data_IF_149709468462
#
_entry.id   IF_149709468462
#
_cell.length_a   1.000
_cell.length_b   1.000
_cell.length_c   1.000
_cell.angle_alpha   90.00
_cell.angle_beta   90.00
_cell.angle_gamma   90.00
#
_symmetry.space_group_name_H-M   'P 1'
#
loop_
_entity.id
_entity.type
_entity.pdbx_description
1 polymer ?
#
# COMPACT_ATOMS: atom_id res chain seq x y z
N UNK A 1 4.23 -47.61 22.28
CA UNK A 1 5.44 -46.08 21.28
C UNK A 1 4.30 -46.50 20.34
N UNK A 2 3.59 -45.85 19.43
CA UNK A 2 3.49 -45.48 17.73
C UNK A 2 3.80 -44.23 17.77
N UNK A 3 4.70 -44.08 16.41
CA UNK A 3 5.21 -42.99 15.88
C UNK A 3 3.95 -42.20 14.91
N UNK A 4 3.95 -41.44 14.71
CA UNK A 4 2.81 -40.16 14.46
C UNK A 4 3.93 -39.56 13.32
N UNK A 5 4.08 -40.54 12.29
CA UNK A 5 4.97 -39.32 10.67
C UNK A 5 3.76 -38.15 10.84
N UNK A 6 3.60 -36.87 11.15
CA UNK A 6 2.79 -35.83 10.02
C UNK A 6 3.92 -35.55 8.90
N UNK A 7 3.67 -36.25 7.36
CA UNK A 7 3.84 -34.88 6.54
C UNK A 7 2.93 -33.87 6.43
N UNK A 8 3.64 -33.01 6.49
CA UNK A 8 2.95 -31.70 5.77
C UNK A 8 3.45 -31.39 4.34
N UNK A 9 2.18 -32.20 3.76
CA UNK A 9 1.98 -32.00 2.53
C UNK A 9 1.64 -30.62 2.30
N UNK A 10 2.05 -29.75 0.69
CA UNK A 10 1.59 -28.18 0.71
C UNK A 10 0.73 -27.22 1.10
N UNK A 11 0.36 -26.91 2.45
CA UNK A 11 -0.76 -25.56 2.61
C UNK A 11 -0.73 -24.53 2.09
N UNK A 12 -1.17 -24.27 0.65
CA UNK A 12 -1.42 -23.26 0.47
C UNK A 12 -2.66 -22.60 1.06
N UNK A 13 -2.58 -22.07 1.99
CA UNK A 13 -3.56 -21.74 3.36
C UNK A 13 -4.12 -20.27 2.87
N UNK A 14 -4.96 -20.36 2.33
CA UNK A 14 -5.78 -19.51 2.60
C UNK A 14 -5.97 -18.19 3.70
N UNK A 15 -4.79 -17.26 3.41
CA UNK A 15 -4.92 -16.27 4.56
C UNK A 15 -6.88 -16.16 5.01
N UNK A 16 -6.81 -15.65 6.14
CA UNK A 16 -7.90 -15.72 6.69
C UNK A 16 -8.87 -14.46 5.48
N UNK A 17 -10.28 -14.90 5.50
CA UNK A 17 -10.42 -14.94 4.43
C UNK A 17 -11.82 -13.43 4.89
N UNK A 18 -10.87 -12.59 5.18
CA UNK A 18 -11.29 -11.80 6.10
C UNK A 18 -10.65 -10.27 6.13
N UNK A 19 -9.11 -10.81 6.41
CA UNK A 19 -8.04 -9.72 7.01
C UNK A 19 -8.43 -8.39 6.50
N UNK A 20 -8.17 -8.46 5.02
CA UNK A 20 -8.07 -7.47 4.41
C UNK A 20 -9.45 -6.70 3.47
N UNK A 21 -10.38 -7.39 3.89
CA UNK A 21 -11.88 -6.21 3.36
C UNK A 21 -11.72 -5.51 2.90
N UNK A 22 -11.28 -4.41 4.24
CA UNK A 22 -11.05 -3.34 3.93
C UNK A 22 -10.42 -2.33 2.91
N UNK A 23 -9.37 -3.14 2.35
CA UNK A 23 -8.72 -2.76 1.15
C UNK A 23 -8.47 -3.09 -0.17
N UNK A 24 -8.61 -1.97 -1.09
CA UNK A 24 -8.74 -3.13 -3.01
C UNK A 24 -8.22 -4.04 -3.01
N UNK A 25 -8.94 -5.08 -3.88
CA UNK A 25 -8.46 -6.02 -4.46
C UNK A 25 -7.18 -5.84 -5.85
N UNK A 26 -7.53 -4.42 -6.26
CA UNK A 26 -6.65 -4.22 -7.39
C UNK A 26 -6.86 -2.75 -6.96
N UNK A 27 -5.65 -2.07 -7.48
CA UNK A 27 -4.80 -0.90 -7.65
C UNK A 27 -3.95 -0.11 -9.01
N UNK A 28 -4.50 0.03 -9.47
CA UNK A 28 -4.61 0.81 -10.52
C UNK A 28 -3.45 2.25 -10.28
N UNK A 29 -1.96 2.09 -10.43
CA UNK A 29 -0.67 2.74 -10.60
C UNK A 29 -0.38 3.37 -11.70
N UNK A 30 -0.55 4.71 -12.13
CA UNK A 30 -0.24 5.44 -13.76
C UNK A 30 -1.35 5.64 -13.80
N UNK A 31 -1.29 6.07 -15.05
CA UNK A 31 -2.36 6.95 -15.93
C UNK A 31 -3.20 5.54 -16.48
N UNK A 32 -3.63 5.86 -17.76
CA UNK A 32 -4.61 4.63 -18.73
C UNK A 32 -3.73 3.50 -18.68
N UNK A 33 -2.56 3.84 -19.27
CA UNK A 33 -1.66 2.53 -19.42
C UNK A 33 -1.16 1.81 -18.05
N UNK A 34 -1.46 2.39 -17.00
CA UNK A 34 -0.89 2.27 -15.60
C UNK A 34 -0.63 0.54 -15.17
N UNK A 35 0.53 0.28 -14.23
CA UNK A 35 0.88 -1.02 -13.83
C UNK A 35 -0.57 -1.16 -12.83
N UNK A 36 -1.47 -2.37 -13.13
CA UNK A 36 -1.78 -2.80 -12.42
C UNK A 36 -1.37 -3.80 -11.19
N UNK A 37 -1.64 -3.11 -9.50
CA UNK A 37 -1.27 -4.03 -8.39
C UNK A 37 -2.25 -4.79 -7.84
N UNK A 38 -2.03 -6.30 -7.53
CA UNK A 38 -2.94 -7.13 -7.06
C UNK A 38 -2.78 -7.22 -5.68
N UNK A 39 -4.08 -7.68 -4.90
CA UNK A 39 -3.71 -7.82 -3.54
C UNK A 39 -3.19 -9.35 -3.64
N UNK A 40 -1.59 -9.34 -2.74
CA UNK A 40 -1.41 -10.97 -2.97
C UNK A 40 -1.68 -11.70 -1.49
N UNK A 41 -2.96 -12.28 -1.92
CA UNK A 41 -2.48 -13.38 -0.61
C UNK A 41 -1.24 -14.18 -0.55
N UNK A 42 -1.14 -14.65 0.92
CA UNK A 42 0.11 -15.19 1.39
C UNK A 42 1.12 -13.97 1.78
N UNK A 43 0.75 -13.07 1.97
CA UNK A 43 1.88 -12.23 2.47
C UNK A 43 0.93 -10.67 3.60
N UNK A 44 1.59 -10.34 4.44
CA UNK A 44 1.30 -9.35 5.00
C UNK A 44 2.72 -8.37 5.12
N UNK A 45 2.48 -6.94 5.67
CA UNK A 45 3.65 -6.30 6.07
C UNK A 45 3.24 -5.75 7.27
N UNK A 46 4.78 -6.13 7.90
CA UNK A 46 4.43 -5.50 9.63
C UNK A 46 5.23 -4.48 9.45
N UNK A 47 4.80 -3.03 10.41
CA UNK A 47 5.35 -1.86 10.33
C UNK A 47 5.38 -1.77 11.78
N UNK A 48 6.67 -1.47 11.96
CA UNK A 48 6.81 -0.42 13.33
C UNK A 48 7.66 -1.77 14.56
N UNK A 49 8.18 -1.09 15.49
CA UNK A 49 8.85 -2.12 16.30
C UNK A 49 9.77 -2.55 16.24
N UNK A 50 10.43 -3.77 16.85
CA UNK A 50 11.16 -4.23 16.79
C UNK A 50 11.06 -5.49 15.16
N UNK A 51 11.46 -5.52 14.22
CA UNK A 51 11.58 -6.17 13.15
C UNK A 51 11.76 -7.67 12.89
N UNK A 52 11.34 -8.68 12.61
CA UNK A 52 11.54 -10.21 12.10
C UNK A 52 12.60 -10.36 11.25
N UNK A 53 13.46 -9.38 11.06
CA UNK A 53 14.45 -9.81 9.78
C UNK A 53 14.54 -11.47 9.45
N UNK A 54 14.97 -11.86 9.91
CA UNK A 54 15.41 -13.33 9.78
C UNK A 54 13.91 -14.07 9.41
N UNK A 55 13.10 -13.77 9.26
CA UNK A 55 11.47 -14.72 8.89
C UNK A 55 11.44 -13.44 7.56
N UNK A 56 11.66 -12.52 7.44
CA UNK A 56 11.32 -11.56 6.28
C UNK A 56 11.62 -11.73 5.15
N UNK A 57 10.92 -12.19 3.94
CA UNK A 57 10.90 -12.23 2.38
C UNK A 57 11.55 -10.81 2.12
N UNK A 58 11.32 -9.37 2.43
CA UNK A 58 11.45 -8.34 2.23
C UNK A 58 11.60 -7.42 3.71
N UNK A 59 12.92 -6.52 3.57
CA UNK A 59 12.89 -5.63 4.80
C UNK A 59 12.93 -3.67 3.96
N UNK A 60 11.73 -3.49 4.08
CA UNK A 60 12.53 -2.09 3.99
C UNK A 60 13.16 -1.03 5.22
N UNK A 61 14.20 -0.63 4.86
CA UNK A 61 15.31 0.03 6.06
C UNK A 61 15.33 1.32 5.18
N UNK A 62 15.04 2.77 5.77
CA UNK A 62 14.94 3.26 6.77
C UNK A 62 13.25 3.03 7.61
N UNK A 63 12.17 2.45 6.43
CA UNK A 63 10.87 2.76 6.75
C UNK A 63 10.60 2.25 7.67
N UNK A 64 11.09 0.87 7.95
CA UNK A 64 10.68 0.19 9.57
C UNK A 64 9.56 -1.03 9.08
N UNK A 65 9.62 -1.28 7.37
CA UNK A 65 8.59 -2.37 7.41
C UNK A 65 9.59 -3.92 7.24
N UNK A 66 9.01 -4.76 7.26
CA UNK A 66 9.33 -6.02 7.02
C UNK A 66 7.56 -6.69 6.42
N UNK A 67 7.85 -7.39 4.83
CA UNK A 67 7.27 -8.19 4.55
C UNK A 67 7.63 -9.82 4.76
N UNK A 68 6.39 -10.53 5.46
CA UNK A 68 5.97 -11.87 5.73
C UNK A 68 5.22 -12.73 5.09
N UNK A 69 5.38 -13.70 4.99
CA UNK A 69 4.98 -15.08 3.89
C UNK A 69 4.01 -15.87 5.14
N UNK A 70 2.67 -16.20 5.04
CA UNK A 70 2.06 -16.92 5.41
C UNK A 70 1.14 -16.04 6.26
N UNK A 71 0.69 -16.78 7.42
CA UNK A 71 -0.53 -16.13 8.35
C UNK A 71 0.12 -15.14 8.63
N UNK A 72 -0.15 -13.47 8.92
CA UNK A 72 0.19 -12.87 10.23
C UNK A 72 0.11 -13.14 11.89
N UNK A 73 1.08 -12.98 12.47
CA UNK A 73 1.57 -13.35 13.44
C UNK A 73 0.31 -13.03 14.82
N UNK A 74 -0.10 -13.66 15.61
CA UNK A 74 -1.52 -14.16 16.01
C UNK A 74 -1.95 -12.79 17.13
N UNK A 75 -0.63 -12.54 17.76
CA UNK A 75 -0.27 -11.11 18.47
C UNK A 75 0.79 -9.96 17.86
N UNK A 76 0.22 -8.98 17.99
CA UNK A 76 0.95 -7.68 17.55
C UNK A 76 1.29 -7.09 18.96
N UNK A 77 3.00 -6.57 18.99
CA UNK A 77 3.67 -5.64 19.85
C UNK A 77 2.49 -4.58 20.10
N UNK A 78 3.24 -3.93 20.91
CA UNK A 78 2.77 -2.21 20.85
C UNK A 78 3.20 -1.47 20.04
N UNK A 79 2.90 -0.66 19.24
CA UNK A 79 3.18 0.13 18.30
C UNK A 79 3.26 -0.58 16.82
N UNK A 80 3.57 -2.13 16.76
CA UNK A 80 3.07 -2.82 15.18
C UNK A 80 1.76 -2.67 15.37
N UNK A 81 1.79 -2.83 13.30
CA UNK A 81 0.71 -2.71 12.77
C UNK A 81 0.91 -3.52 10.98
N UNK A 82 -0.08 -4.20 10.77
CA UNK A 82 -0.10 -4.70 9.86
C UNK A 82 -1.22 -4.14 8.39
N UNK A 83 -0.22 -4.17 7.60
CA UNK A 83 -1.15 -3.91 6.19
C UNK A 83 -1.14 -5.13 4.76
N UNK A 84 -2.05 -4.48 3.89
CA UNK A 84 -1.52 -5.93 2.90
C UNK A 84 -0.64 -5.36 2.10
N UNK A 85 -0.08 -6.91 1.65
CA UNK A 85 0.91 -6.61 0.00
C UNK A 85 0.50 -6.95 -1.40
N UNK A 86 0.69 -6.00 -1.57
CA UNK A 86 0.32 -6.37 -3.39
C UNK A 86 1.69 -6.41 -4.32
N UNK A 87 1.48 -7.00 -5.30
CA UNK A 87 2.25 -7.18 -6.51
C UNK A 87 1.64 -6.81 -8.24
N UNK A 88 2.60 -6.43 -8.73
CA UNK A 88 1.94 -6.37 -10.19
C UNK A 88 1.20 -7.67 -10.38
N UNK A 89 0.34 -6.95 -11.39
CA UNK A 89 -0.37 -8.23 -12.16
C UNK A 89 -0.09 -8.87 -12.96
N UNK A 90 1.25 -8.40 -13.94
CA UNK A 90 1.85 -9.04 -14.84
C UNK A 90 3.34 -8.63 -14.35
N UNK A 91 4.08 -10.16 -14.04
CA UNK A 91 5.27 -9.74 -13.13
C UNK A 91 5.87 -10.54 -12.24
N UNK A 92 6.88 -10.51 -11.37
CA UNK A 92 6.82 -10.41 -10.15
C UNK A 92 7.00 -9.82 -9.27
N UNK A 93 7.62 -9.92 -7.88
CA UNK A 93 7.11 -8.69 -7.14
C UNK A 93 6.35 -8.72 -5.95
N UNK A 94 6.72 -8.14 -4.92
CA UNK A 94 6.30 -7.80 -3.87
C UNK A 94 5.90 -5.93 -3.46
N UNK A 95 4.76 -5.44 -3.16
CA UNK A 95 4.68 -4.01 -2.82
C UNK A 95 4.13 -3.78 -1.66
N UNK A 96 4.71 -2.95 -0.76
CA UNK A 96 4.20 -2.17 0.87
C UNK A 96 3.65 -0.96 0.28
N UNK A 97 1.93 -1.09 0.33
CA UNK A 97 1.66 0.63 0.25
C UNK A 97 2.22 1.40 1.16
N UNK A 98 2.72 2.55 1.18
CA UNK A 98 3.04 3.69 2.19
C UNK A 98 1.70 4.60 3.05
N UNK A 99 0.87 4.64 2.47
CA UNK A 99 -0.56 5.25 2.63
C UNK A 99 -0.03 6.51 1.67
N UNK A 100 0.94 7.13 1.33
CA UNK A 100 1.19 8.34 0.27
C UNK A 100 0.39 8.04 -1.08
N UNK A 101 -0.17 9.15 -1.22
CA UNK A 101 -0.99 9.31 -3.14
C UNK A 101 -0.32 10.65 -3.25
N UNK A 102 0.39 10.09 -4.28
CA UNK A 102 0.98 11.20 -5.63
C UNK A 102 -0.63 11.70 -6.18
N UNK A 103 -0.65 12.97 -6.39
CA UNK A 103 -1.84 13.62 -7.09
C UNK A 103 -0.78 15.12 -8.48
N UNK A 104 -1.94 14.99 -9.25
CA UNK A 104 -1.79 15.40 -9.81
C UNK A 104 -2.19 16.80 -10.51
N UNK A 105 -2.80 17.62 -10.38
CA UNK A 105 -3.74 18.54 -11.66
C UNK A 105 -2.97 19.22 -12.66
N UNK A 106 -3.99 19.40 -13.42
CA UNK A 106 -3.98 20.20 -14.78
C UNK A 106 -2.60 21.45 -14.88
N UNK A 107 -1.82 21.22 -16.05
CA UNK A 107 -0.91 21.99 -15.90
C UNK A 107 -1.77 23.76 -15.68
N UNK A 108 -1.26 24.58 -15.14
CA UNK A 108 -1.78 26.13 -14.43
C UNK A 108 -2.74 25.85 -13.61
N UNK A 109 -2.82 24.98 -12.69
CA UNK A 109 -3.68 24.57 -11.99
C UNK A 109 -2.98 23.86 -10.33
N UNK A 110 -3.07 25.40 -9.46
CA UNK A 110 -2.11 24.83 -8.04
C UNK A 110 -3.19 23.65 -7.50
N UNK A 111 -1.95 22.94 -6.81
CA UNK A 111 -2.94 22.77 -5.85
C UNK A 111 -3.32 22.20 -4.72
N UNK A 112 -2.60 23.73 -3.88
CA UNK A 112 -3.56 24.05 -2.65
C UNK A 112 -5.06 24.66 -3.25
N UNK A 113 -5.09 25.35 -4.51
CA UNK A 113 -6.81 26.14 -4.99
C UNK A 113 -7.90 25.12 -4.69
N UNK A 114 -7.32 23.29 -4.95
CA UNK A 114 -8.22 22.46 -4.52
C UNK A 114 -8.32 21.91 -3.20
N UNK A 115 -7.71 22.98 -2.11
CA UNK A 115 -7.58 22.21 -0.87
C UNK A 115 -9.10 21.69 -0.26
N UNK A 116 -9.77 22.49 -0.52
CA UNK A 116 -11.81 22.42 0.48
C UNK A 116 -11.94 20.82 -0.39
N UNK A 117 -11.63 20.55 -1.94
CA UNK A 117 -11.90 19.11 -2.47
C UNK A 117 -11.32 18.60 -2.17
N UNK A 118 -10.15 18.54 -2.03
CA UNK A 118 -9.42 17.39 -0.98
C UNK A 118 -9.38 17.12 0.47
N UNK A 119 -9.81 18.02 0.87
CA UNK A 119 -10.27 17.66 1.87
C UNK A 119 -11.78 17.33 2.13
N UNK A 120 -12.72 17.70 1.40
CA UNK A 120 -14.03 17.02 1.38
C UNK A 120 -14.05 15.39 1.12
N UNK A 121 -13.29 15.35 -0.01
CA UNK A 121 -12.57 14.10 -0.38
C UNK A 121 -12.05 12.95 0.85
N UNK A 122 -11.37 13.82 1.63
CA UNK A 122 -10.98 12.78 2.95
C UNK A 122 -8.93 13.04 3.40
N UNK A 123 -8.71 13.56 2.24
CA UNK A 123 -7.27 13.91 2.22
C UNK A 123 -6.66 15.28 2.62
N UNK A 124 -5.65 15.05 3.00
CA UNK A 124 -4.96 16.54 3.03
C UNK A 124 -3.69 16.68 2.75
N UNK A 125 -3.11 17.81 2.19
CA UNK A 125 -1.95 17.93 1.58
C UNK A 125 -1.01 17.68 2.66
N UNK A 126 -0.19 16.66 2.40
CA UNK A 126 1.01 16.41 2.75
C UNK A 126 2.61 17.02 2.58
N UNK A 127 2.82 17.25 1.31
CA UNK A 127 3.58 17.95 0.42
C UNK A 127 2.86 18.58 -0.42
N UNK A 128 3.57 19.57 -0.96
CA UNK A 128 3.27 20.15 -1.97
C UNK A 128 4.91 20.45 -2.96
N UNK A 129 5.42 20.02 -4.39
CA UNK A 129 6.18 19.80 -4.72
C UNK A 129 6.49 21.38 -5.68
N UNK A 130 7.99 21.86 -4.89
CA UNK A 130 8.13 23.44 -5.17
C UNK A 130 8.20 23.49 -7.02
N UNK A 131 9.09 22.00 -7.26
CA UNK A 131 8.82 22.76 -9.00
C UNK A 131 7.38 21.99 -9.75
N UNK A 132 6.57 21.74 -8.97
CA UNK A 132 5.40 21.23 -9.65
C UNK A 132 4.03 21.47 -8.82
N UNK A 133 3.76 22.76 -8.73
CA UNK A 133 2.63 23.09 -7.90
C UNK A 133 1.37 22.54 -7.96
N UNK A 134 1.26 22.38 -9.07
CA UNK A 134 0.15 21.68 -9.77
C UNK A 134 -0.08 20.07 -8.83
N UNK A 135 0.95 19.78 -8.28
CA UNK A 135 1.18 18.34 -7.65
C UNK A 135 1.48 18.49 -5.91
N UNK A 136 1.06 17.49 -5.56
CA UNK A 136 1.36 16.98 -4.12
C UNK A 136 1.37 15.44 -4.06
N UNK A 137 1.78 15.29 -3.17
CA UNK A 137 1.54 14.16 -1.63
C UNK A 137 0.58 14.16 -0.84
N UNK A 138 -0.35 13.56 -1.15
CA UNK A 138 -1.64 13.58 0.08
C UNK A 138 -1.35 12.13 1.19
N UNK A 139 -1.81 12.59 2.11
CA UNK A 139 -2.52 11.26 3.13
C UNK A 139 -3.51 11.40 3.21
N UNK A 140 -4.71 10.40 4.06
CA UNK A 140 -5.82 9.98 4.40
C UNK A 140 -6.12 10.94 5.59
N UNK A 141 -6.86 11.88 6.56
CA UNK A 141 -6.90 12.59 7.11
C UNK A 141 -7.00 11.75 8.28
N UNK A 142 -7.51 10.58 8.45
CA UNK A 142 -7.61 9.49 9.27
C UNK A 142 -6.32 9.18 10.02
N UNK A 143 -5.27 8.86 8.44
CA UNK A 143 -3.63 7.51 8.71
C UNK A 143 -3.99 7.10 8.52
N UNK A 144 -5.34 6.57 7.96
CA UNK A 144 -5.80 5.00 7.77
C UNK A 144 -4.90 5.00 6.26
N UNK A 145 -4.36 3.57 5.96
CA UNK A 145 -4.12 3.04 4.93
C UNK A 145 -5.32 2.64 4.24
N UNK A 146 -6.10 1.99 4.60
CA UNK A 146 -7.28 1.28 4.16
C UNK A 146 -8.19 2.66 2.84
N UNK A 147 -8.33 3.55 4.30
CA UNK A 147 -9.33 4.75 3.81
C UNK A 147 -8.44 5.41 2.38
N UNK A 148 -6.63 5.50 2.67
CA UNK A 148 -6.29 6.12 1.44
C UNK A 148 -6.06 5.52 0.28
N UNK A 149 -6.16 3.59 0.54
CA UNK A 149 -6.02 3.15 -0.94
C UNK A 149 -7.85 2.81 -1.46
N UNK A 150 -8.29 2.90 -0.58
CA UNK A 150 -10.45 3.13 -1.45
C UNK A 150 -10.25 4.61 -1.87
N UNK A 151 -9.95 5.82 -1.36
CA UNK A 151 -10.11 6.91 -1.89
C UNK A 151 -9.66 7.23 -3.56
N UNK A 152 -9.10 6.28 -3.81
CA UNK A 152 -8.52 6.90 -4.75
C UNK A 152 -9.17 7.31 -6.12
N UNK A 153 -10.14 6.54 -6.42
CA UNK A 153 -11.53 6.88 -7.12
C UNK A 153 -12.00 8.33 -7.34
N UNK A 154 -12.24 8.22 -5.72
CA UNK A 154 -12.40 9.96 -5.17
C UNK A 154 -11.78 10.85 -5.60
N UNK A 155 -10.68 10.72 -5.44
CA UNK A 155 -9.75 11.29 -5.92
C UNK A 155 -9.73 11.92 -7.60
N UNK A 156 -9.42 10.69 -8.45
CA UNK A 156 -9.58 10.94 -9.63
C UNK A 156 -11.20 11.34 -10.38
N UNK A 157 -11.91 11.96 -9.68
CA UNK A 157 -13.15 12.36 -9.97
C UNK A 157 -12.91 13.80 -9.58
N UNK A 158 -12.10 14.37 -8.97
CA UNK A 158 -12.10 15.87 -9.11
C UNK A 158 -11.52 16.51 -10.12
N UNK A 159 -12.31 17.77 -10.51
CA UNK A 159 -12.23 18.28 -11.56
C UNK A 159 -10.87 18.86 -11.86
N UNK A 160 -10.12 18.72 -12.37
CA UNK A 160 -9.07 19.20 -12.97
C UNK A 160 -7.31 18.05 -12.46
N UNK A 161 -8.10 16.60 -11.59
CA UNK A 161 -7.31 15.70 -11.53
C UNK A 161 -7.15 14.73 -12.85
N UNK A 162 -5.44 14.96 -13.12
CA UNK A 162 -5.12 14.66 -14.04
C UNK A 162 -4.47 13.12 -14.19
N UNK A 163 -3.84 13.05 -12.48
CA UNK A 163 -3.41 11.40 -12.32
C UNK A 163 -3.50 11.67 -10.53
N UNK A 164 -3.42 10.36 -10.23
CA UNK A 164 -3.57 9.81 -8.75
C UNK A 164 -2.61 8.59 -8.55
N UNK A 165 -1.68 8.42 -7.79
CA UNK A 165 -0.97 7.24 -7.79
C UNK A 165 -0.53 6.49 -6.60
N UNK A 166 -0.65 5.80 -6.09
CA UNK A 166 -0.03 4.90 -4.60
C UNK A 166 1.16 4.96 -4.61
N UNK A 167 1.71 5.35 -3.67
CA UNK A 167 3.53 5.30 -3.18
C UNK A 167 3.30 3.78 -2.99
N UNK A 168 4.39 3.11 -3.06
CA UNK A 168 4.66 1.44 -3.07
C UNK A 168 5.86 1.68 -2.92
N UNK A 169 6.20 0.95 -1.64
CA UNK A 169 7.82 0.26 -1.49
C UNK A 169 7.96 -0.96 -2.72
N UNK A 170 9.02 -1.11 -2.60
CA UNK A 170 9.28 -2.22 -3.70
C UNK A 170 10.92 -2.57 -3.74
N UNK A 171 11.39 -3.54 -3.50
CA UNK A 171 12.46 -4.56 -4.01
C UNK A 171 13.19 -3.56 -5.21
N UNK A 172 14.20 -2.85 -5.73
CA UNK A 172 14.93 -2.43 -6.87
C UNK A 172 15.34 -3.63 -7.62
N UNK A 173 14.46 -3.82 -8.55
CA UNK A 173 15.33 -4.88 -9.31
C UNK A 173 16.28 -3.79 -10.45
N UNK A 174 17.31 -4.63 -9.72
CA UNK A 174 18.97 -4.48 -10.77
C UNK A 174 18.44 -4.94 -12.17
N UNK A 175 18.42 -4.35 -13.17
CA UNK A 175 18.39 -5.09 -14.34
C UNK A 175 19.69 -4.58 -15.10
#
# INVERSE_FOLDING_TARGET
>A
MWLVLMLFAGGEMALADGLWNGFPRQIPAGGTDGVVYELKPGYCALHGGLLPTDEAVEVFEPEGIAILRGTPPASLATGQVLSPVYGPKIGDGLACPTGQLFIRFRQGERVEAHRAELEQAGFRIAEVLEYAPQAAWLRARSGSLAEALSGVSRLRAIAGVEGVEVQFLRRREHR
#
